data_IF_793993612613
#
_entry.id   IF_793993612613
#
_cell.length_a   1.000
_cell.length_b   1.000
_cell.length_c   1.000
_cell.angle_alpha   90.00
_cell.angle_beta   90.00
_cell.angle_gamma   90.00
#
_symmetry.space_group_name_H-M   'P 1'
#
loop_
_entity.id
_entity.type
_entity.pdbx_description
1 polymer ?
#
# COMPACT_ATOMS: atom_id res chain seq x y z
N UNK A 1 -6.33 -17.67 13.16
CA UNK A 1 -5.19 -18.05 12.62
C UNK A 1 -5.60 -18.14 11.36
N UNK A 2 -4.70 -17.06 9.98
CA UNK A 2 -4.83 -16.68 9.23
C UNK A 2 -4.18 -16.90 8.75
N UNK A 3 -3.76 -17.65 7.40
CA UNK A 3 -2.33 -18.19 6.80
C UNK A 3 -2.87 -17.38 5.50
N UNK A 4 -3.47 -17.85 5.03
CA UNK A 4 -4.15 -17.49 3.51
C UNK A 4 -4.57 -16.45 3.05
N UNK A 5 -5.39 -15.72 3.67
CA UNK A 5 -6.39 -14.40 3.57
C UNK A 5 -5.95 -13.38 2.93
N UNK A 6 -4.16 -13.23 3.08
CA UNK A 6 -3.97 -11.45 3.18
C UNK A 6 -4.44 -11.10 1.43
N UNK A 7 -3.57 -12.08 0.76
CA UNK A 7 -3.68 -11.54 -0.64
C UNK A 7 -5.24 -11.96 -1.49
N UNK A 8 -5.60 -12.77 -0.81
CA UNK A 8 -7.38 -13.25 -1.40
C UNK A 8 -8.54 -12.15 -0.85
N UNK A 9 -8.22 -11.72 0.27
CA UNK A 9 -9.39 -10.91 0.94
C UNK A 9 -9.07 -9.38 0.27
N UNK A 10 -7.45 -9.21 -0.25
CA UNK A 10 -7.44 -8.01 -0.68
C UNK A 10 -8.10 -7.73 -2.21
N UNK A 11 -8.10 -8.69 -2.90
CA UNK A 11 -8.51 -8.95 -3.83
C UNK A 11 -10.00 -9.35 -3.79
N UNK A 12 -10.73 -9.92 -2.58
CA UNK A 12 -12.32 -9.28 -3.15
C UNK A 12 -12.41 -7.96 -2.58
N UNK A 13 -11.53 -7.10 -1.72
CA UNK A 13 -11.94 -5.54 -1.43
C UNK A 13 -12.17 -4.75 -2.57
N UNK A 14 -11.49 -5.11 -3.82
CA UNK A 14 -11.26 -4.13 -4.81
C UNK A 14 -12.47 -4.87 -5.67
N UNK A 15 -13.15 -6.30 -5.70
CA UNK A 15 -13.85 -6.78 -6.46
C UNK A 15 -15.44 -5.93 -6.16
N UNK A 16 -15.58 -5.93 -4.58
CA UNK A 16 -16.65 -5.44 -3.99
C UNK A 16 -16.39 -3.64 -4.73
N UNK A 17 -15.40 -2.95 -4.44
CA UNK A 17 -15.22 -1.53 -4.69
C UNK A 17 -15.54 -1.42 -5.88
N UNK A 18 -15.20 -2.37 -7.32
CA UNK A 18 -15.50 -2.43 -8.23
C UNK A 18 -17.23 -2.39 -8.73
N UNK A 19 -17.80 -3.01 -8.00
CA UNK A 19 -19.74 -2.89 -8.21
C UNK A 19 -20.26 -2.05 -7.67
N UNK A 20 -19.64 -1.36 -6.34
CA UNK A 20 -19.59 -0.17 -5.99
C UNK A 20 -19.43 0.82 -7.22
N UNK A 21 -18.45 1.01 -7.57
CA UNK A 21 -18.17 2.29 -8.89
C UNK A 21 -19.15 2.02 -9.68
N UNK A 22 -19.11 0.64 -10.14
CA UNK A 22 -20.63 0.40 -10.86
C UNK A 22 -21.51 0.59 -10.83
N UNK A 23 -22.19 0.81 -9.58
CA UNK A 23 -23.44 0.93 -9.12
C UNK A 23 -23.65 2.68 -9.10
N UNK A 24 -22.72 3.40 -8.53
CA UNK A 24 -22.06 4.47 -9.27
C UNK A 24 -22.24 5.16 -10.17
N UNK A 25 -21.66 4.88 -11.09
CA UNK A 25 -21.74 4.95 -12.50
C UNK A 25 -23.13 4.76 -12.97
N UNK A 26 -23.97 3.93 -12.81
CA UNK A 26 -24.94 3.20 -13.80
C UNK A 26 -26.12 4.45 -12.93
N UNK A 27 -26.06 4.74 -11.43
CA UNK A 27 -27.11 5.75 -10.69
C UNK A 27 -26.77 7.43 -11.56
N UNK A 28 -25.63 7.82 -11.86
CA UNK A 28 -25.17 8.90 -12.08
C UNK A 28 -24.93 8.99 -13.53
N UNK A 29 -25.13 8.27 -14.60
CA UNK A 29 -25.03 8.05 -16.04
C UNK A 29 -23.31 9.01 -16.23
N UNK A 30 -22.19 8.42 -15.12
CA UNK A 30 -21.24 9.18 -15.74
C UNK A 30 -20.33 7.87 -14.97
N UNK A 31 -19.21 8.04 -15.67
CA UNK A 31 -17.88 6.99 -15.72
C UNK A 31 -16.81 7.71 -14.72
N UNK A 32 -16.73 7.68 -13.45
CA UNK A 32 -16.13 7.76 -11.99
C UNK A 32 -14.99 7.34 -12.01
N UNK A 33 -13.73 7.43 -12.11
CA UNK A 33 -12.76 6.87 -11.38
C UNK A 33 -12.54 6.90 -9.67
N UNK A 34 -12.16 5.74 -8.57
CA UNK A 34 -11.81 6.08 -7.27
C UNK A 34 -11.95 7.43 -7.00
N UNK A 35 -10.30 7.59 -8.04
CA UNK A 35 -10.16 9.11 -7.14
C UNK A 35 -10.73 10.30 -7.20
N UNK A 36 -11.67 10.36 -8.36
CA UNK A 36 -12.83 11.45 -8.47
C UNK A 36 -13.63 11.37 -7.75
N UNK A 37 -13.67 10.23 -6.99
CA UNK A 37 -15.08 10.08 -6.30
C UNK A 37 -14.66 10.17 -4.26
N UNK A 38 -13.46 9.63 -4.19
CA UNK A 38 -13.60 9.67 -2.64
C UNK A 38 -11.79 10.86 -2.35
N UNK A 39 -11.99 12.09 -1.84
CA UNK A 39 -11.54 12.32 -0.63
C UNK A 39 -9.78 11.77 -0.51
N UNK A 40 -10.02 11.17 0.19
CA UNK A 40 -9.22 10.13 0.56
C UNK A 40 -9.32 8.82 0.79
N UNK A 41 -8.23 7.90 0.26
CA UNK A 41 -7.86 6.41 0.06
C UNK A 41 -7.39 5.94 1.09
N UNK A 42 -7.29 4.83 1.88
CA UNK A 42 -6.14 4.34 3.17
C UNK A 42 -6.36 3.00 3.05
N UNK A 43 -5.19 2.59 3.53
CA UNK A 43 -4.89 0.85 3.92
C UNK A 43 -3.63 0.87 4.41
N UNK A 44 -3.98 -0.30 5.06
CA UNK A 44 -2.32 -1.24 5.32
C UNK A 44 -2.45 -2.53 4.96
N UNK A 45 -1.22 -3.29 4.96
CA UNK A 45 -0.61 -4.58 4.18
C UNK A 45 -1.67 -4.49 3.00
N UNK A 46 -2.10 -5.64 2.43
CA UNK A 46 -2.67 -5.60 0.71
C UNK A 46 -3.42 -4.42 0.62
N UNK A 47 -4.43 -3.46 1.70
CA UNK A 47 -4.83 -2.88 1.42
C UNK A 47 -4.21 -1.30 0.93
N UNK A 48 -3.22 -1.36 1.28
CA UNK A 48 -1.85 -0.24 1.07
C UNK A 48 -1.68 -0.27 -0.28
N UNK A 49 -1.56 -1.04 -0.95
CA UNK A 49 -1.03 -1.77 -1.89
C UNK A 49 -2.26 -1.01 -2.78
N UNK A 50 -3.70 -1.48 -2.56
CA UNK A 50 -5.15 -1.22 -3.25
C UNK A 50 -5.21 0.03 -3.30
N UNK A 51 -4.96 0.52 -1.88
CA UNK A 51 -5.15 2.42 -1.35
C UNK A 51 -4.15 3.42 -2.48
N UNK A 52 -2.79 2.80 -2.42
CA UNK A 52 -1.74 3.34 -3.81
C UNK A 52 -1.99 3.26 -5.07
N UNK A 53 -2.77 1.92 -5.42
CA UNK A 53 -2.62 1.97 -6.81
C UNK A 53 -4.20 2.96 -7.38
N UNK A 54 -5.19 2.63 -6.35
CA UNK A 54 -6.10 3.31 -6.71
C UNK A 54 -6.34 4.87 -6.59
N UNK A 55 -5.55 5.97 -5.43
CA UNK A 55 -5.41 6.72 -4.85
C UNK A 55 -4.02 7.61 -5.85
N UNK A 56 -2.76 7.24 -5.29
CA UNK A 56 -1.74 8.11 -6.01
C UNK A 56 -1.07 7.77 -7.24
N UNK A 57 -1.66 6.31 -7.94
CA UNK A 57 -1.45 5.96 -8.64
C UNK A 57 -2.64 6.21 -9.81
N UNK A 58 -3.49 6.78 -9.32
CA UNK A 58 -4.45 7.22 -9.97
C UNK A 58 -5.20 5.73 -11.19
N UNK A 59 -4.87 4.68 -11.06
CA UNK A 59 -5.02 3.28 -12.06
C UNK A 59 -7.00 3.18 -11.26
N UNK A 60 -7.57 3.01 -13.23
CA UNK A 60 -8.98 2.73 -12.87
C UNK A 60 -8.97 1.19 -12.43
N UNK A 61 -9.94 0.86 -11.59
CA UNK A 61 -10.59 -0.14 -10.52
C UNK A 61 -10.32 -1.25 -11.32
N UNK A 62 -10.65 -1.31 -12.69
CA UNK A 62 -10.34 -3.05 -13.39
C UNK A 62 -8.68 -3.06 -13.87
N UNK A 63 -7.83 -1.70 -14.02
CA UNK A 63 -5.98 -2.16 -14.54
C UNK A 63 -5.92 -2.49 -12.57
N UNK A 64 -6.36 -2.14 -11.47
CA UNK A 64 -6.07 -1.85 -10.43
C UNK A 64 -6.09 -3.56 -9.77
N UNK A 65 -7.60 -4.24 -10.62
CA UNK A 65 -7.87 -5.57 -9.96
C UNK A 65 -6.31 -6.43 -11.09
N UNK A 66 -6.50 -5.90 -11.96
CA UNK A 66 -5.48 -6.92 -13.37
C UNK A 66 -4.27 -7.05 -12.33
N UNK A 67 -3.41 -5.56 -12.13
CA UNK A 67 -2.18 -5.13 -11.13
C UNK A 67 -2.07 -5.94 -9.98
N UNK A 68 -3.19 -6.29 -9.28
CA UNK A 68 -2.99 -6.70 -8.06
C UNK A 68 -2.67 -8.16 -7.97
N UNK A 69 -3.46 -8.66 -9.47
CA UNK A 69 -3.45 -10.29 -9.33
C UNK A 69 -2.23 -10.65 -9.52
N UNK A 70 -1.84 -9.94 -11.10
CA UNK A 70 0.17 -10.16 -11.01
C UNK A 70 0.92 -9.83 -10.10
N UNK A 71 0.48 -8.94 -9.02
CA UNK A 71 1.27 -8.47 -8.31
C UNK A 71 1.63 -9.65 -6.76
N UNK A 72 0.04 -10.51 -6.82
CA UNK A 72 -0.19 -11.28 -5.82
C UNK A 72 0.95 -12.56 -6.43
N UNK A 73 0.46 -12.71 -7.66
CA UNK A 73 0.99 -13.95 -8.16
C UNK A 73 2.76 -14.14 -8.27
N UNK A 74 3.56 -12.94 -8.75
CA UNK A 74 4.92 -12.76 -8.68
C UNK A 74 5.41 -12.95 -7.17
N UNK A 75 4.62 -12.09 -6.49
CA UNK A 75 5.06 -12.05 -4.94
C UNK A 75 5.04 -13.42 -4.14
N UNK A 76 3.94 -14.15 -4.00
CA UNK A 76 3.56 -15.27 -3.49
C UNK A 76 4.10 -16.57 -4.13
N UNK A 77 4.60 -16.53 -5.42
CA UNK A 77 4.83 -17.82 -5.83
C UNK A 77 5.67 -18.55 -5.09
N UNK A 78 6.81 -18.46 -4.92
CA UNK A 78 8.20 -19.14 -4.07
C UNK A 78 8.03 -18.93 -2.85
N UNK A 79 7.36 -20.00 -1.72
CA UNK A 79 7.82 -19.99 -0.53
C UNK A 79 9.19 -20.61 -0.17
N UNK A 80 10.01 -20.40 1.16
CA UNK A 80 10.96 -20.52 1.41
C UNK A 80 10.33 -21.63 2.44
N UNK A 81 11.07 -22.92 2.56
CA UNK A 81 11.05 -23.89 3.18
C UNK A 81 12.24 -24.06 4.78
N UNK A 82 12.86 -23.22 4.30
CA UNK A 82 13.75 -23.42 5.65
C UNK A 82 14.53 -21.83 6.03
N UNK A 83 13.17 -20.44 6.06
CA UNK A 83 14.09 -19.26 6.39
C UNK A 83 13.25 -18.79 7.45
N UNK A 84 13.35 -17.85 8.28
CA UNK A 84 12.12 -16.89 9.11
C UNK A 84 11.12 -16.35 8.80
N UNK A 85 11.64 -16.21 7.39
CA UNK A 85 10.21 -15.36 6.67
C UNK A 85 10.17 -16.58 5.78
N UNK A 86 8.60 -16.26 5.77
CA UNK A 86 8.10 -17.31 3.99
C UNK A 86 8.35 -16.93 3.31
N UNK A 87 8.66 -15.61 2.52
CA UNK A 87 8.53 -15.11 0.91
C UNK A 87 9.80 -14.36 0.98
N UNK A 88 10.30 -13.92 0.10
CA UNK A 88 11.43 -13.31 -0.39
C UNK A 88 11.13 -11.73 -0.49
N UNK A 89 11.83 -10.59 0.12
CA UNK A 89 11.17 -9.17 0.20
C UNK A 89 11.85 -8.65 -1.24
N UNK A 90 13.37 -9.48 -1.85
CA UNK A 90 13.70 -9.03 -2.83
C UNK A 90 12.52 -8.99 -4.20
N UNK A 91 11.86 -10.18 -4.42
CA UNK A 91 10.39 -10.52 -4.98
C UNK A 91 9.53 -9.66 -4.65
N UNK A 92 9.42 -8.84 -3.27
CA UNK A 92 8.25 -7.86 -3.54
C UNK A 92 8.79 -6.94 -3.90
N UNK A 93 9.76 -6.50 -3.42
CA UNK A 93 10.67 -4.69 -4.20
C UNK A 93 10.57 -5.20 -5.37
N UNK A 94 10.89 -6.17 -6.73
CA UNK A 94 10.82 -6.57 -7.83
C UNK A 94 9.25 -5.70 -8.29
N UNK A 95 8.39 -6.89 -7.72
CA UNK A 95 6.95 -6.81 -7.76
C UNK A 95 6.81 -5.38 -7.50
N UNK A 96 6.96 -4.40 -6.40
CA UNK A 96 6.71 -2.66 -6.56
C UNK A 96 6.91 -2.14 -7.63
N UNK A 97 8.28 -1.78 -8.00
CA UNK A 97 9.37 -1.26 -8.98
C UNK A 97 8.44 -1.52 -10.29
N UNK A 98 7.95 -2.81 -10.51
CA UNK A 98 7.89 -2.98 -11.91
C UNK A 98 6.05 -2.23 -12.03
N UNK A 99 5.50 -2.67 -10.99
CA UNK A 99 3.76 -1.78 -10.69
C UNK A 99 3.91 -0.77 -10.86
N UNK A 100 4.90 0.37 -10.31
CA UNK A 100 5.18 1.95 -9.95
C UNK A 100 5.81 2.13 -11.11
N UNK A 101 7.14 1.47 -11.66
CA UNK A 101 7.07 1.60 -13.57
C UNK A 101 6.52 1.92 -14.63
N UNK A 102 5.57 0.40 -14.63
CA UNK A 102 4.37 0.25 -15.27
C UNK A 102 3.08 1.80 -15.02
N UNK A 103 3.17 2.53 -13.84
CA UNK A 103 2.08 3.60 -13.60
C UNK A 103 2.75 5.14 -13.59
N UNK A 104 4.06 4.91 -13.68
CA UNK A 104 4.64 6.41 -13.47
C UNK A 104 5.96 6.68 -14.66
N UNK A 105 6.30 5.46 -15.05
CA UNK A 105 7.48 5.88 -15.84
C UNK A 105 8.72 5.73 -15.01
N UNK A 106 8.73 6.04 -13.66
CA UNK A 106 10.08 5.54 -12.72
C UNK A 106 9.39 5.43 -11.40
N UNK A 107 10.24 4.40 -10.90
CA UNK A 107 10.20 2.96 -10.20
C UNK A 107 10.67 3.94 -8.79
N UNK A 108 11.40 5.10 -8.50
CA UNK A 108 11.86 6.32 -7.95
C UNK A 108 10.78 6.67 -7.32
N UNK A 109 9.77 7.16 -7.95
CA UNK A 109 8.59 7.88 -8.01
C UNK A 109 8.64 7.86 -6.15
N UNK A 110 8.25 8.83 -5.79
CA UNK A 110 7.93 9.72 -4.30
C UNK A 110 6.58 9.31 -3.93
N UNK A 111 6.44 9.24 -2.65
CA UNK A 111 5.42 9.09 -2.17
C UNK A 111 4.05 10.18 -1.82
N UNK A 112 5.01 11.52 -1.27
CA UNK A 112 4.59 12.52 -1.25
C UNK A 112 5.65 13.82 -2.79
N UNK A 113 4.79 14.54 -3.66
CA UNK A 113 5.22 15.36 -4.33
C UNK A 113 5.63 16.33 -3.87
N UNK A 114 5.37 16.56 -2.57
CA UNK A 114 5.85 17.83 -2.27
C UNK A 114 4.65 19.06 -2.27
N UNK A 115 3.78 18.90 -3.26
CA UNK A 115 2.76 19.50 -3.90
C UNK A 115 1.71 19.40 -3.34
N UNK A 116 0.91 20.53 -2.73
CA UNK A 116 -0.72 20.49 -2.74
C UNK A 116 -1.41 20.10 -4.20
N UNK A 117 -2.11 18.77 -4.29
CA UNK A 117 -2.21 18.24 -5.13
C UNK A 117 -4.20 18.22 -4.59
N UNK A 118 -5.06 19.03 -5.76
CA UNK A 118 -6.43 18.92 -5.15
C UNK A 118 -7.06 17.66 -5.87
N UNK A 119 -6.04 16.41 -5.73
CA UNK A 119 -6.28 14.96 -6.46
C UNK A 119 -6.40 14.10 -5.19
N UNK A 120 -7.13 12.95 -5.01
CA UNK A 120 -7.46 12.04 -3.88
C UNK A 120 -6.48 12.19 -2.94
N UNK A 121 -6.30 12.50 -1.75
CA UNK A 121 -5.35 11.83 -0.93
C UNK A 121 -5.13 10.78 -0.42
N UNK A 122 -3.93 9.68 -0.93
CA UNK A 122 -3.78 8.41 -0.41
C UNK A 122 -3.32 8.30 1.02
N UNK A 123 -3.51 7.69 1.85
CA UNK A 123 -2.36 7.11 3.17
C UNK A 123 -2.17 5.55 3.40
N UNK A 124 -0.98 5.18 3.66
CA UNK A 124 -0.25 3.77 3.67
C UNK A 124 0.32 4.10 5.21
N UNK A 125 -0.43 2.71 5.66
CA UNK A 125 0.01 2.72 7.09
C UNK A 125 1.00 1.68 7.50
N UNK A 126 2.15 1.90 8.32
CA UNK A 126 3.04 0.56 9.13
C UNK A 126 3.31 0.98 10.08
N UNK A 127 3.81 -0.04 10.52
CA UNK A 127 4.38 -0.03 12.25
C UNK A 127 6.02 0.56 12.17
N UNK A 128 6.70 1.21 12.85
CA UNK A 128 7.51 1.53 13.21
C UNK A 128 8.05 0.14 14.04
N UNK A 129 9.29 -0.16 14.40
CA UNK A 129 9.33 -1.25 15.40
C UNK A 129 10.15 -0.99 16.59
N UNK A 130 10.41 -0.03 16.29
CA UNK A 130 10.81 0.50 17.82
C UNK A 130 9.88 0.99 18.66
N UNK A 131 8.47 1.35 18.36
CA UNK A 131 7.04 1.88 18.89
C UNK A 131 5.99 1.20 18.66
N UNK A 132 6.13 -0.79 18.34
CA UNK A 132 5.57 -1.72 18.50
C UNK A 132 4.38 -1.27 19.63
N UNK A 133 5.31 -1.13 21.17
CA UNK A 133 4.75 -0.97 22.43
C UNK A 133 3.31 0.02 22.50
N UNK A 134 3.89 0.93 22.02
CA UNK A 134 2.88 2.29 21.88
C UNK A 134 1.61 2.34 20.88
N UNK A 135 1.37 1.31 20.30
CA UNK A 135 1.04 0.83 18.59
C UNK A 135 0.10 2.20 17.60
N UNK A 136 1.04 3.00 17.55
CA UNK A 136 1.07 4.18 16.62
C UNK A 136 1.21 3.81 15.20
N UNK A 137 0.41 3.33 14.59
CA UNK A 137 0.90 3.15 13.11
C UNK A 137 1.71 4.45 12.56
N UNK A 138 2.55 4.50 11.80
CA UNK A 138 3.28 5.32 11.00
C UNK A 138 2.70 5.36 9.84
N UNK A 139 2.20 6.99 9.27
CA UNK A 139 1.09 7.61 8.04
C UNK A 139 2.02 7.79 7.05
N UNK A 140 2.61 7.26 5.62
CA UNK A 140 2.90 6.98 4.53
C UNK A 140 1.75 8.09 3.91
N UNK A 141 2.22 9.54 3.86
CA UNK A 141 0.97 10.55 2.99
C UNK A 141 1.39 10.68 1.29
N UNK A 142 0.82 10.65 0.70
CA UNK A 142 0.42 11.57 -0.55
C UNK A 142 0.61 13.16 -0.70
N UNK A 143 0.07 13.58 0.26
CA UNK A 143 -0.19 15.03 0.50
C UNK A 143 0.99 16.00 1.57
N UNK A 144 1.29 17.09 1.39
CA UNK A 144 1.91 17.59 2.68
C UNK A 144 1.02 17.84 3.80
N UNK A 145 1.74 18.10 4.81
CA UNK A 145 1.30 18.24 6.21
C UNK A 145 2.34 19.16 6.96
N UNK A 146 1.47 20.42 7.81
CA UNK A 146 2.50 21.01 8.46
C UNK A 146 3.04 20.53 9.77
N UNK A 147 2.86 18.97 10.15
CA UNK A 147 3.26 18.85 11.40
C UNK A 147 3.05 17.08 11.06
N UNK A 148 4.22 16.37 11.71
CA UNK A 148 4.32 15.12 11.34
C UNK A 148 4.12 14.46 10.46
N UNK A 149 4.97 14.89 9.03
CA UNK A 149 4.98 14.51 7.76
C UNK A 149 5.21 12.91 7.59
N UNK A 150 5.94 12.07 8.25
CA UNK A 150 5.99 11.00 8.50
C UNK A 150 7.82 10.89 7.24
N UNK A 151 7.38 9.23 7.36
CA UNK A 151 8.98 9.31 6.12
C UNK A 151 8.81 9.88 4.98
N UNK A 152 9.95 10.60 4.20
CA UNK A 152 10.48 10.95 3.21
C UNK A 152 10.93 9.66 2.31
N UNK A 153 9.24 9.17 1.48
CA UNK A 153 10.46 7.60 0.96
C UNK A 153 9.54 7.78 -0.68
N UNK A 154 10.32 6.67 -1.17
CA UNK A 154 9.57 6.30 -2.99
C UNK A 154 7.83 5.18 -2.34
N UNK A 155 7.47 5.49 -3.11
CA UNK A 155 6.04 4.32 -3.02
C UNK A 155 6.71 2.84 -2.88
N UNK A 156 7.77 2.41 -3.40
CA UNK A 156 7.95 1.20 -3.03
C UNK A 156 8.62 1.16 -1.67
N UNK A 157 8.82 1.73 -1.50
CA UNK A 157 9.71 1.93 0.37
C UNK A 157 8.00 1.76 1.47
N UNK A 158 7.43 2.62 1.05
CA UNK A 158 6.21 3.13 1.56
C UNK A 158 5.62 1.30 1.62
N UNK A 159 5.22 1.12 0.15
CA UNK A 159 4.65 0.14 0.17
C UNK A 159 5.10 -1.56 0.69
N UNK A 160 6.75 -1.34 0.73
CA UNK A 160 7.20 -2.23 1.10
C UNK A 160 7.13 -3.05 2.69
N UNK A 161 6.89 -1.29 3.71
CA UNK A 161 7.03 -1.17 4.45
C UNK A 161 5.54 -1.89 5.00
N UNK A 162 4.39 -1.12 4.75
CA UNK A 162 3.10 -1.71 5.03
C UNK A 162 3.24 -3.56 4.75
N UNK A 163 3.83 -4.09 3.66
CA UNK A 163 3.37 -5.48 3.41
C UNK A 163 4.33 -6.22 4.65
N UNK A 164 5.42 -5.45 5.11
CA UNK A 164 6.82 -6.59 5.85
C UNK A 164 6.02 -7.29 7.40
N UNK A 165 5.24 -8.14 7.26
CA UNK A 165 4.62 -8.97 8.62
C UNK A 165 5.80 -9.61 8.45
N UNK A 166 6.33 -10.18 9.80
CA UNK A 166 7.55 -10.67 10.13
C UNK A 166 7.58 -12.24 9.95
N UNK A 167 6.37 -12.71 10.09
CA UNK A 167 6.16 -14.30 9.22
C UNK A 167 6.22 -14.20 7.80
N UNK A 168 5.80 -13.27 6.55
CA UNK A 168 6.29 -13.58 5.64
C UNK A 168 7.38 -12.59 4.70
N UNK A 169 8.06 -11.43 5.50
CA UNK A 169 8.74 -10.77 4.80
C UNK A 169 10.12 -10.04 6.53
N UNK A 170 10.96 -10.14 5.61
CA UNK A 170 11.74 -9.41 6.33
C UNK A 170 11.43 -7.67 6.21
N UNK A 171 11.86 -7.09 7.60
CA UNK A 171 11.21 -5.43 7.66
C UNK A 171 12.24 -4.89 7.09
N UNK A 172 11.81 -3.32 6.35
CA UNK A 172 12.39 -2.45 5.77
C UNK A 172 13.33 -1.73 6.36
N UNK A 173 14.47 -0.68 6.05
CA UNK A 173 15.00 0.04 6.83
C UNK A 173 15.10 1.83 5.83
N UNK A 174 13.89 2.98 6.64
CA UNK A 174 13.51 3.34 5.60
C UNK A 174 14.32 5.16 6.82
N UNK A 175 15.07 5.81 5.78
CA UNK A 175 15.97 7.15 6.49
C UNK A 175 14.71 8.24 6.63
N UNK A 176 14.48 8.79 7.64
CA UNK A 176 13.77 9.69 8.35
C UNK A 176 14.18 10.80 8.98
N UNK A 177 14.72 11.67 8.52
CA UNK A 177 15.35 13.37 9.33
C UNK A 177 16.89 12.65 9.80
N UNK A 178 17.17 12.20 8.87
CA UNK A 178 19.24 11.79 9.12
C UNK A 178 18.73 10.17 9.64
N UNK A 179 17.76 9.40 10.45
CA UNK A 179 17.76 8.35 11.49
C UNK A 179 16.77 7.26 10.23
N UNK A 180 17.98 5.77 10.58
CA UNK A 180 17.11 4.91 9.46
C UNK A 180 16.24 4.39 10.77
N UNK A 181 15.27 4.20 10.28
CA UNK A 181 13.91 3.36 11.07
C UNK A 181 13.41 2.70 10.42
N UNK A 182 13.55 0.80 11.11
CA UNK A 182 13.05 -0.08 10.69
C UNK A 182 11.54 -0.44 10.78
N UNK A 183 11.00 -0.45 9.56
CA UNK A 183 9.13 -0.60 9.48
C UNK A 183 9.25 -2.07 9.12
N UNK A 184 7.86 -2.27 9.99
CA UNK A 184 6.98 -3.61 9.92
C UNK A 184 5.62 -4.00 9.60
N UNK A 185 4.74 -4.45 8.84
CA UNK A 185 3.37 -4.38 8.71
C UNK A 185 2.63 -3.72 9.22
N UNK A 186 1.61 -3.00 9.34
CA UNK A 186 0.80 -2.48 10.27
C UNK A 186 -0.43 -3.02 11.31
N UNK A 187 -0.37 -4.43 10.15
CA UNK A 187 -1.92 -5.30 10.70
C UNK A 187 -0.98 -6.01 12.24
N UNK A 188 0.36 -5.32 13.04
CA UNK A 188 1.24 -5.95 13.78
C UNK A 188 0.48 -5.17 15.11
N UNK A 189 -0.21 -3.75 14.90
CA UNK A 189 -0.37 -3.06 15.97
C UNK A 189 -2.39 -2.75 15.27
N UNK A 190 -2.18 -2.33 14.57
CA UNK A 190 -3.79 -2.05 14.24
C UNK A 190 -4.31 -2.71 12.57
N UNK A 191 -4.75 -3.57 12.95
CA UNK A 191 -5.48 -4.17 11.71
C UNK A 191 -6.50 -3.35 10.68
N UNK A 192 -7.31 -2.33 11.57
CA UNK A 192 -7.95 -1.25 10.91
C UNK A 192 -7.45 -0.02 11.30
N UNK A 193 -6.89 0.70 10.50
CA UNK A 193 -6.55 1.84 10.74
C UNK A 193 -7.63 2.71 10.64
N UNK A 194 -8.70 2.62 10.91
CA UNK A 194 -10.08 3.82 11.39
C UNK A 194 -10.29 3.47 12.82
N UNK A 195 -10.23 2.67 13.63
CA UNK A 195 -10.34 2.14 14.95
C UNK A 195 -9.27 1.84 15.86
#
# INVERSE_FOLDING_TARGET
MVKDGGGVRGLSSLIILQEIMRRIAHAKAINIHPHEHFDLIAGTGTGGISACMLGRLQMSIDKAISEYVKFVEHVFKEKKWSAPTMYKGTKLQEALRAMIRGATGNEAEMINKGQASDGCKTVVFAMARHNLTATLPVMFRSYPVASNPGPDCTISNALYATMAHPDLFKSIDIVHSGVAQSFVGGEIGCSNPLV
#
